data_IF_655929210615
#
_entry.id   IF_655929210615
#
_cell.length_a   1.000
_cell.length_b   1.000
_cell.length_c   1.000
_cell.angle_alpha   90.00
_cell.angle_beta   90.00
_cell.angle_gamma   90.00
#
_symmetry.space_group_name_H-M   'P 1'
#
loop_
_entity.id
_entity.type
_entity.pdbx_description
1 polymer ?
#
# COMPACT_ATOMS: atom_id res chain seq x y z
N UNK A 1 -26.89 11.54 5.75
CA UNK A 1 -26.86 12.64 6.61
C UNK A 1 -25.59 13.50 6.44
N UNK A 2 -24.29 13.05 5.91
CA UNK A 2 -23.40 14.05 6.17
C UNK A 2 -23.08 14.74 5.06
N UNK A 3 -24.20 14.78 4.22
CA UNK A 3 -23.90 15.93 2.47
C UNK A 3 -24.59 16.66 2.30
N UNK A 4 -25.79 17.38 3.62
CA UNK A 4 -26.81 18.07 3.45
C UNK A 4 -26.06 19.58 3.43
N UNK A 5 -24.85 19.82 3.90
CA UNK A 5 -24.41 20.84 3.79
C UNK A 5 -23.10 21.17 3.11
N UNK A 6 -22.82 20.72 2.21
CA UNK A 6 -21.53 20.88 1.55
C UNK A 6 -20.45 21.26 2.33
N UNK A 7 -19.87 20.11 3.07
CA UNK A 7 -18.84 19.99 3.87
C UNK A 7 -17.38 20.04 2.88
N UNK A 8 -16.48 21.35 3.43
CA UNK A 8 -14.83 21.10 3.00
C UNK A 8 -14.76 19.85 3.58
N UNK A 9 -15.07 19.04 4.18
CA UNK A 9 -14.23 17.56 3.93
C UNK A 9 -15.12 16.57 4.96
N UNK A 10 -14.86 15.79 3.60
CA UNK A 10 -16.02 14.46 3.86
C UNK A 10 -15.29 12.78 4.20
N UNK A 11 -15.74 12.31 5.47
CA UNK A 11 -15.31 11.00 5.36
C UNK A 11 -16.36 9.81 5.32
N UNK A 12 -15.34 8.60 4.64
CA UNK A 12 -16.26 7.30 4.55
C UNK A 12 -16.17 6.40 4.97
N UNK A 13 -16.46 5.76 5.82
CA UNK A 13 -15.75 4.58 6.11
C UNK A 13 -16.72 3.15 5.54
N UNK A 14 -15.73 2.25 4.48
CA UNK A 14 -16.65 1.26 3.47
C UNK A 14 -17.67 1.60 3.16
N UNK A 15 -17.74 2.35 2.14
CA UNK A 15 -19.15 3.09 1.83
C UNK A 15 -20.03 2.36 0.51
N UNK A 16 -19.33 0.95 0.39
CA UNK A 16 -19.91 0.47 -0.59
C UNK A 16 -19.98 -0.95 -0.04
N UNK A 17 -19.40 -1.37 1.38
CA UNK A 17 -19.35 -2.86 2.12
C UNK A 17 -20.67 -3.15 1.35
N UNK A 18 -21.12 -4.85 1.13
CA UNK A 18 -22.13 -5.05 1.41
C UNK A 18 -23.22 -4.63 0.29
N UNK A 19 -23.02 -3.75 -0.64
CA UNK A 19 -23.42 -3.35 -2.10
C UNK A 19 -23.73 -4.67 -2.60
N UNK A 20 -24.42 -4.75 -3.78
CA UNK A 20 -24.02 -5.29 -5.26
C UNK A 20 -23.34 -4.54 -5.75
N UNK A 21 -22.86 -4.91 -7.20
CA UNK A 21 -22.50 -4.06 -8.05
C UNK A 21 -22.83 -2.78 -8.52
N UNK A 22 -23.94 -3.02 -9.20
CA UNK A 22 -24.94 -2.24 -9.63
C UNK A 22 -24.78 -0.92 -8.53
N UNK A 23 -25.30 -1.15 -7.42
CA UNK A 23 -25.59 0.00 -6.21
C UNK A 23 -23.82 0.48 -5.86
N UNK A 24 -23.25 -0.43 -5.88
CA UNK A 24 -21.77 0.48 -5.57
C UNK A 24 -21.40 1.47 -6.35
N UNK A 25 -21.59 1.18 -7.92
CA UNK A 25 -21.57 2.06 -9.23
C UNK A 25 -22.09 3.44 -9.02
N UNK A 26 -23.94 3.60 -8.38
CA UNK A 26 -24.61 4.53 -7.94
C UNK A 26 -23.30 5.46 -6.61
N UNK A 27 -22.87 4.60 -5.90
CA UNK A 27 -22.45 5.18 -4.98
C UNK A 27 -21.01 5.86 -5.35
N UNK A 28 -20.50 4.96 -6.00
CA UNK A 28 -19.36 5.75 -6.55
C UNK A 28 -19.50 7.28 -7.81
N UNK A 29 -20.41 7.00 -7.93
CA UNK A 29 -21.20 8.25 -9.32
C UNK A 29 -21.37 9.49 -8.04
N UNK A 30 -22.34 9.18 -7.06
CA UNK A 30 -22.28 10.51 -6.39
C UNK A 30 -21.26 10.15 -5.75
N UNK A 31 -19.85 9.61 -5.16
CA UNK A 31 -18.83 10.72 -4.55
C UNK A 31 -18.05 11.06 -5.15
N UNK A 32 -17.95 10.57 -6.82
CA UNK A 32 -18.02 11.51 -7.59
C UNK A 32 -18.09 13.18 -8.01
N UNK A 33 -19.27 13.07 -8.26
CA UNK A 33 -19.92 14.58 -7.85
C UNK A 33 -19.81 15.18 -6.65
N UNK A 34 -19.02 14.89 -5.65
CA UNK A 34 -18.48 15.98 -4.44
C UNK A 34 -17.23 16.54 -4.92
N UNK A 35 -15.74 15.26 -5.53
CA UNK A 35 -15.26 15.70 -5.66
C UNK A 35 -15.36 16.83 -6.36
N UNK A 36 -15.83 16.75 -7.38
CA UNK A 36 -16.07 17.77 -8.66
C UNK A 36 -16.74 19.29 -8.04
N UNK A 37 -17.01 19.28 -6.76
CA UNK A 37 -17.46 20.36 -5.78
C UNK A 37 -16.44 20.83 -4.93
N UNK A 38 -15.15 20.64 -5.24
CA UNK A 38 -14.17 21.41 -4.57
C UNK A 38 -14.00 20.52 -2.85
N UNK A 39 -15.46 19.49 -2.24
CA UNK A 39 -15.05 18.92 -1.14
C UNK A 39 -13.71 18.04 -1.20
N UNK A 40 -13.15 17.90 -0.11
CA UNK A 40 -11.67 17.13 0.35
C UNK A 40 -12.72 15.67 0.38
N UNK A 41 -12.07 14.57 0.47
CA UNK A 41 -12.81 13.43 0.36
C UNK A 41 -11.82 12.15 1.15
N UNK A 42 -11.75 11.81 2.51
CA UNK A 42 -10.93 10.81 2.79
C UNK A 42 -12.26 9.75 2.67
N UNK A 43 -11.63 8.37 2.26
CA UNK A 43 -12.60 6.95 2.48
C UNK A 43 -11.79 6.08 2.70
N UNK A 44 -12.27 5.14 3.52
CA UNK A 44 -11.67 3.84 3.67
C UNK A 44 -11.85 2.87 3.12
N UNK A 45 -11.35 1.47 2.29
CA UNK A 45 -11.72 0.77 1.81
C UNK A 45 -11.05 -0.39 1.33
N UNK A 46 -11.20 -1.41 1.44
CA UNK A 46 -10.64 -2.71 1.41
C UNK A 46 -11.19 -3.16 0.10
N UNK A 47 -11.56 -2.70 -0.88
CA UNK A 47 -11.90 -2.83 -2.11
C UNK A 47 -10.75 -2.02 -3.25
N UNK A 48 -9.98 -2.72 -3.86
CA UNK A 48 -9.23 -2.07 -4.55
C UNK A 48 -9.40 -1.59 -5.69
N UNK A 49 -10.33 -2.23 -6.54
CA UNK A 49 -11.39 -1.46 -7.65
C UNK A 49 -11.92 0.36 -6.92
N UNK A 50 -12.32 -0.05 -5.95
CA UNK A 50 -13.02 1.48 -5.11
C UNK A 50 -11.49 2.23 -5.21
N UNK A 51 -10.94 2.32 -4.67
CA UNK A 51 -9.45 2.64 -4.53
C UNK A 51 -9.00 3.38 -5.29
N UNK A 52 -9.27 2.56 -6.41
CA UNK A 52 -8.45 2.62 -8.00
C UNK A 52 -9.31 3.76 -8.48
N UNK A 53 -10.74 3.40 -8.70
CA UNK A 53 -11.28 4.26 -9.19
C UNK A 53 -11.82 5.65 -8.47
N UNK A 54 -11.73 5.75 -7.37
CA UNK A 54 -12.46 6.90 -6.50
C UNK A 54 -11.29 8.02 -6.05
N UNK A 55 -9.68 7.71 -6.22
CA UNK A 55 -9.01 8.08 -5.23
C UNK A 55 -7.79 8.84 -5.96
N UNK A 56 -7.46 10.47 -6.17
CA UNK A 56 -6.40 10.86 -6.44
C UNK A 56 -5.23 10.19 -5.80
N UNK A 57 -5.40 10.13 -4.76
CA UNK A 57 -4.20 9.29 -3.79
C UNK A 57 -4.49 8.46 -2.76
N UNK A 58 -3.59 7.21 -3.12
CA UNK A 58 -4.02 6.19 -2.09
C UNK A 58 -3.14 6.17 -0.80
N UNK A 59 -3.38 5.16 0.30
CA UNK A 59 -2.80 5.28 1.53
C UNK A 59 -3.09 3.20 1.89
N UNK A 60 -2.03 2.85 1.53
CA UNK A 60 -1.63 1.34 1.89
C UNK A 60 -1.75 1.47 3.03
N UNK A 61 -2.38 0.86 4.61
CA UNK A 61 -1.96 0.58 5.50
C UNK A 61 -2.18 -0.86 6.27
N UNK A 62 -1.33 -1.23 6.75
CA UNK A 62 -1.14 -2.65 7.40
C UNK A 62 -0.74 -2.50 8.70
N UNK A 63 -1.07 -3.57 9.46
CA UNK A 63 -1.00 -3.27 10.92
C UNK A 63 -0.44 -1.25 11.65
N UNK A 64 -1.80 -0.99 11.38
CA UNK A 64 -1.82 0.80 12.18
C UNK A 64 -0.48 1.72 11.09
N UNK A 65 -0.25 0.87 10.22
CA UNK A 65 0.73 1.92 9.53
C UNK A 65 1.11 2.15 8.06
N UNK A 66 1.05 2.79 7.17
CA UNK A 66 1.15 3.38 6.11
C UNK A 66 1.83 2.75 5.58
N UNK A 67 2.15 1.44 4.49
CA UNK A 67 3.11 0.86 4.12
C UNK A 67 3.55 1.51 2.87
N UNK A 68 2.65 2.05 1.99
CA UNK A 68 2.75 2.06 0.74
C UNK A 68 1.78 3.60 0.77
N UNK A 69 2.33 4.82 -0.42
CA UNK A 69 1.57 5.78 -0.39
C UNK A 69 1.96 6.46 -2.05
N UNK A 70 1.07 7.07 -2.61
CA UNK A 70 0.98 7.74 -3.90
C UNK A 70 -0.49 7.16 -5.14
N UNK A 71 0.07 8.06 -6.15
CA UNK A 71 -1.23 7.95 -6.84
C UNK A 71 -1.41 6.26 -7.10
N UNK A 72 -3.09 6.01 -7.25
CA UNK A 72 -3.17 4.92 -8.03
C UNK A 72 -2.08 4.30 -9.10
N UNK A 73 -1.72 5.19 -10.28
CA UNK A 73 -1.01 4.58 -11.06
C UNK A 73 0.65 4.59 -10.65
N UNK A 74 0.78 5.32 -9.41
CA UNK A 74 2.42 5.05 -9.29
C UNK A 74 2.38 3.84 -8.46
N UNK A 75 1.29 3.56 -7.62
CA UNK A 75 1.23 2.44 -6.26
C UNK A 75 1.45 1.34 -7.24
N UNK A 76 0.20 1.21 -8.67
CA UNK A 76 0.14 0.20 -9.96
C UNK A 76 1.43 -0.07 -10.07
N UNK A 77 2.48 0.69 -10.82
CA UNK A 77 3.74 0.49 -11.05
C UNK A 77 4.58 0.20 -10.14
N UNK A 78 5.04 0.82 -8.86
CA UNK A 78 5.59 0.03 -7.76
C UNK A 78 5.35 -0.88 -7.41
N UNK A 79 4.23 -1.06 -6.69
CA UNK A 79 3.51 -2.59 -6.65
C UNK A 79 3.27 -4.01 -7.96
N UNK A 80 3.04 -3.44 -8.98
CA UNK A 80 1.94 -4.59 -9.60
C UNK A 80 3.08 -5.09 -10.49
N UNK A 81 4.60 -4.53 -10.22
CA UNK A 81 5.58 -5.74 -10.34
C UNK A 81 6.33 -6.06 -9.05
N UNK A 82 6.46 -7.42 -9.30
CA UNK A 82 6.92 -8.30 -8.02
C UNK A 82 6.32 -8.82 -6.66
N UNK A 83 6.70 -9.65 -5.63
CA UNK A 83 6.39 -9.54 -4.35
C UNK A 83 7.01 -8.52 -3.28
N UNK A 84 6.02 -8.73 -2.90
CA UNK A 84 6.32 -8.08 -1.44
C UNK A 84 6.58 -9.16 -0.14
N UNK A 85 7.98 -8.49 0.61
CA UNK A 85 8.36 -9.18 1.02
C UNK A 85 9.09 -8.31 2.55
N UNK A 86 8.18 -9.10 3.50
CA UNK A 86 8.41 -8.61 5.15
C UNK A 86 9.35 -8.86 5.69
N UNK A 87 10.51 -8.93 6.54
CA UNK A 87 10.71 -8.99 7.50
C UNK A 87 11.34 -8.43 8.88
N UNK A 88 11.31 -8.73 9.94
CA UNK A 88 12.18 -8.28 11.28
C UNK A 88 13.26 -8.06 10.82
N UNK A 89 14.54 -7.54 11.54
CA UNK A 89 15.56 -7.25 11.88
C UNK A 89 15.45 -7.07 13.28
N UNK A 90 16.59 -8.08 14.09
CA UNK A 90 17.38 -7.91 15.25
C UNK A 90 17.42 -6.79 15.78
N UNK A 91 18.38 -5.77 15.05
CA UNK A 91 19.07 -4.64 15.03
C UNK A 91 18.52 -3.54 14.50
N UNK A 92 17.81 -2.95 15.35
CA UNK A 92 16.78 -1.53 14.68
C UNK A 92 17.75 -0.24 13.80
N UNK A 93 19.12 -0.57 14.48
CA UNK A 93 20.13 0.44 14.30
C UNK A 93 20.48 0.39 12.54
N UNK A 94 20.84 -1.06 12.01
CA UNK A 94 20.88 -1.34 10.50
C UNK A 94 19.83 -1.13 9.59
N UNK A 95 18.29 -0.57 10.06
CA UNK A 95 17.43 -0.79 9.43
C UNK A 95 17.63 0.16 7.87
N UNK A 96 18.19 1.17 7.65
CA UNK A 96 18.85 2.29 6.86
C UNK A 96 19.83 1.49 6.02
N UNK A 97 20.91 0.57 6.70
CA UNK A 97 21.82 -0.09 5.84
C UNK A 97 21.47 -1.28 4.89
N UNK A 98 20.47 -2.15 6.00
CA UNK A 98 19.58 -2.95 4.97
C UNK A 98 18.56 -2.67 4.30
N UNK A 99 17.98 -1.46 4.05
CA UNK A 99 16.95 -1.21 2.76
C UNK A 99 18.29 -0.54 1.80
N UNK A 100 19.56 -0.16 1.82
CA UNK A 100 20.49 0.77 0.82
C UNK A 100 21.14 -0.98 0.23
N UNK A 101 21.37 -1.98 1.49
CA UNK A 101 21.93 -3.00 0.68
C UNK A 101 21.08 -3.76 -0.11
N UNK A 102 20.07 -3.96 0.18
CA UNK A 102 18.79 -4.38 -0.46
C UNK A 102 18.27 -4.13 -2.09
N UNK A 103 18.48 -2.13 -1.74
CA UNK A 103 17.97 -1.61 -3.25
C UNK A 103 19.26 -1.79 -4.05
N UNK A 104 20.60 -2.12 -3.54
CA UNK A 104 21.37 -2.96 -4.57
C UNK A 104 21.52 -3.88 -5.66
N UNK A 105 20.60 -4.69 -5.12
CA UNK A 105 20.14 -5.89 -5.94
C UNK A 105 19.39 -5.56 -7.15
N UNK A 106 19.60 -6.12 -8.53
CA UNK A 106 18.49 -5.54 -9.41
C UNK A 106 17.11 -5.53 -9.81
N UNK A 107 16.55 -7.06 -8.54
CA UNK A 107 15.23 -7.09 -8.83
C UNK A 107 14.43 -6.27 -7.52
N UNK A 108 15.37 -5.71 -7.00
CA UNK A 108 14.89 -5.15 -5.61
C UNK A 108 14.42 -3.76 -6.09
N UNK A 109 13.25 -3.34 -6.54
CA UNK A 109 12.65 -2.13 -7.11
C UNK A 109 12.56 -1.14 -6.27
N UNK A 110 12.14 -1.26 -4.25
CA UNK A 110 12.37 -0.67 -3.36
C UNK A 110 11.96 -1.13 -1.86
N UNK A 111 12.74 -0.38 -1.25
CA UNK A 111 12.37 -0.80 0.74
C UNK A 111 12.04 0.37 1.43
N UNK A 112 11.38 -0.47 2.12
CA UNK A 112 11.04 0.78 3.30
C UNK A 112 10.68 0.26 4.56
N UNK A 113 11.09 1.03 5.50
CA UNK A 113 10.77 0.70 6.57
C UNK A 113 9.80 1.15 7.30
N UNK A 114 8.87 0.21 8.14
CA UNK A 114 7.91 0.45 8.94
C UNK A 114 8.17 0.00 10.63
N UNK A 115 8.08 1.27 10.92
CA UNK A 115 8.47 1.58 12.21
C UNK A 115 9.57 1.01 12.88
N UNK A 116 10.32 0.37 13.51
CA UNK A 116 11.59 0.00 14.16
C UNK A 116 11.76 -0.97 13.86
N UNK A 117 11.30 -2.11 13.36
CA UNK A 117 12.13 -3.12 13.25
C UNK A 117 11.61 -4.33 12.11
N UNK A 118 10.34 -3.11 11.41
CA UNK A 118 10.17 -4.00 9.96
C UNK A 118 10.06 -3.54 8.84
N UNK A 119 10.66 -4.08 7.87
CA UNK A 119 11.17 -3.64 6.82
C UNK A 119 10.65 -4.57 5.58
N UNK A 120 10.12 -3.24 4.46
CA UNK A 120 8.94 -4.31 3.39
C UNK A 120 10.18 -4.06 2.23
N UNK A 121 9.97 -5.11 1.35
CA UNK A 121 10.77 -4.88 0.06
C UNK A 121 9.47 -5.28 -1.01
N UNK A 122 9.56 -4.02 -1.59
CA UNK A 122 9.64 -5.01 -3.68
C UNK A 122 10.41 -5.36 -4.23
N UNK A 123 10.44 -6.91 -4.43
CA UNK A 123 11.44 -7.84 -5.91
C UNK A 123 10.75 -8.31 -6.48
N UNK A 124 11.05 -8.66 -7.62
CA UNK A 124 10.45 -9.21 -8.92
C UNK A 124 11.50 -10.76 -8.62
N UNK A 125 10.15 -11.54 -8.54
CA UNK A 125 10.30 -12.62 -7.95
C UNK A 125 10.70 -13.14 -7.34
N UNK A 126 10.65 -12.40 -5.80
CA UNK A 126 10.72 -12.02 -4.30
C UNK A 126 11.09 -14.02 -3.22
N UNK A 127 9.88 -14.43 -3.82
CA UNK A 127 10.16 -15.62 -3.11
C UNK A 127 11.02 -16.90 -4.02
N UNK A 128 11.49 -16.81 -4.96
CA UNK A 128 12.64 -17.38 -5.70
C UNK A 128 13.75 -17.20 -5.27
N UNK A 129 13.97 -16.02 -5.41
CA UNK A 129 15.39 -14.78 -4.51
C UNK A 129 15.63 -14.76 -3.76
N UNK A 130 15.07 -15.23 -2.73
CA UNK A 130 14.96 -15.04 -1.35
C UNK A 130 16.45 -15.21 -0.33
N UNK A 131 17.25 -16.30 -0.91
CA UNK A 131 18.22 -16.10 -0.66
C UNK A 131 19.00 -15.27 -1.27
N UNK A 132 19.17 -14.83 -2.23
CA UNK A 132 20.01 -13.67 -2.81
C UNK A 132 19.93 -11.98 -1.65
N UNK A 133 18.71 -11.88 -1.20
CA UNK A 133 18.84 -10.72 -0.52
C UNK A 133 19.41 -11.30 0.71
N UNK A 134 18.68 -12.60 1.18
CA UNK A 134 19.49 -13.04 2.87
C UNK A 134 20.94 -12.89 2.39
N UNK A 135 21.58 -13.64 1.71
CA UNK A 135 22.97 -13.58 1.75
C UNK A 135 23.60 -12.10 1.42
N UNK A 136 22.73 -10.82 0.97
CA UNK A 136 23.02 -9.43 0.77
C UNK A 136 22.88 -8.76 2.23
N UNK A 137 21.81 -9.50 2.88
CA UNK A 137 21.38 -8.30 4.12
C UNK A 137 22.40 -8.74 5.37
N UNK A 138 22.78 -9.93 5.68
CA UNK A 138 23.73 -10.04 6.48
C UNK A 138 23.06 -10.00 7.93
N UNK A 139 21.93 -9.76 8.03
CA UNK A 139 20.83 -9.46 8.94
C UNK A 139 20.81 -10.46 9.71
N UNK A 140 20.63 -10.94 10.88
CA UNK A 140 19.87 -11.98 11.50
C UNK A 140 17.96 -11.20 11.72
N UNK A 141 17.22 -11.89 11.02
CA UNK A 141 16.05 -11.91 10.62
C UNK A 141 15.25 -12.90 11.58
N UNK A 142 14.88 -11.97 12.45
CA UNK A 142 13.31 -13.11 13.01
C UNK A 142 11.94 -13.57 12.79
N UNK A 143 11.52 -12.35 11.19
CA UNK A 143 10.22 -13.06 11.23
C UNK A 143 10.39 -12.62 9.50
N UNK A 144 9.79 -13.37 8.49
CA UNK A 144 9.99 -13.11 7.22
C UNK A 144 8.51 -13.87 6.72
N UNK A 145 7.93 -12.84 6.18
CA UNK A 145 6.74 -13.21 4.92
C UNK A 145 6.74 -12.43 3.49
N UNK A 146 6.40 -13.56 2.74
CA UNK A 146 6.41 -12.98 1.28
C UNK A 146 4.68 -13.40 0.79
N UNK A 147 5.13 -12.12 0.29
CA UNK A 147 2.96 -11.98 -0.26
C UNK A 147 3.36 -11.84 -1.75
N UNK A 148 3.04 -12.52 -2.64
CA UNK A 148 3.00 -12.77 -3.97
C UNK A 148 1.44 -11.72 -4.45
N UNK A 149 2.78 -10.51 -5.48
CA UNK A 149 1.70 -9.43 -5.76
C UNK A 149 0.96 -10.18 -6.82
N UNK A 150 -0.86 -9.96 -6.83
CA UNK A 150 -1.96 -10.59 -7.87
C UNK A 150 -2.64 -9.63 -8.36
N UNK A 151 -2.02 -8.55 -7.67
CA UNK A 151 -3.03 -6.50 -8.88
C UNK A 151 -2.71 -7.50 -10.45
#
# INVERSE_FOLDING_TARGET
>A
MAVIHEPELIFFDEPTAGLDPQSRRVVWDFIKEFQERESTIILTTHNMEEADDLSDELLIVDYGKIIAQGTPSELKEKLGEGDIIEFKISNPEKRDEVIELATTLDFVRWGKSVGKRRIFLNALDGLRRISDIMDVIKVEMKDLSVHENSL
#
